data_IF_367510971530
#
_entry.id   IF_367510971530
#
_cell.length_a   1.000
_cell.length_b   1.000
_cell.length_c   1.000
_cell.angle_alpha   90.00
_cell.angle_beta   90.00
_cell.angle_gamma   90.00
#
_symmetry.space_group_name_H-M   'P 1'
#
loop_
_entity.id
_entity.type
_entity.pdbx_description
1 polymer ?
#
# COMPACT_ATOMS: atom_id res chain seq x y z
N UNK A 1 -7.20 19.48 0.93
CA UNK A 1 -7.12 18.86 2.32
C UNK A 1 -6.25 19.06 3.16
N UNK A 2 -5.07 19.78 2.95
CA UNK A 2 -4.23 20.70 3.70
C UNK A 2 -4.73 21.90 4.19
N UNK A 3 -5.51 22.63 3.50
CA UNK A 3 -6.15 23.73 4.27
C UNK A 3 -7.34 23.27 5.28
N UNK A 4 -8.27 21.93 5.12
CA UNK A 4 -9.39 21.50 5.93
C UNK A 4 -9.02 20.61 7.15
N UNK A 5 -7.78 19.54 7.11
CA UNK A 5 -7.49 18.81 8.15
C UNK A 5 -5.81 18.11 8.06
N UNK A 6 -5.35 18.44 9.68
CA UNK A 6 -4.26 17.91 9.69
C UNK A 6 -3.94 16.44 8.85
N UNK A 7 -4.94 15.31 8.18
CA UNK A 7 -3.84 14.55 8.40
C UNK A 7 -3.79 14.24 6.42
N UNK A 8 -4.03 15.63 6.16
CA UNK A 8 -3.14 16.04 4.79
C UNK A 8 -1.78 15.61 4.84
N UNK A 9 -0.85 15.49 6.11
CA UNK A 9 0.45 15.10 6.18
C UNK A 9 0.08 13.02 5.86
N UNK A 10 -1.13 12.00 6.16
CA UNK A 10 -1.03 10.96 6.18
C UNK A 10 -1.02 10.91 4.75
N UNK A 11 -1.35 11.30 3.72
CA UNK A 11 -2.04 11.31 2.55
C UNK A 11 -0.52 11.66 1.39
N UNK A 12 0.28 12.71 2.51
CA UNK A 12 1.36 13.17 1.55
C UNK A 12 2.55 12.05 2.04
N UNK A 13 2.70 10.96 2.94
CA UNK A 13 3.55 9.83 3.34
C UNK A 13 3.02 8.95 2.22
N UNK A 14 1.19 8.40 2.47
CA UNK A 14 1.02 7.21 1.67
C UNK A 14 1.16 6.77 0.52
N UNK A 15 0.85 8.29 -0.66
CA UNK A 15 1.12 8.29 -1.68
C UNK A 15 2.82 7.77 -2.02
N UNK A 16 3.79 8.44 -1.64
CA UNK A 16 5.38 8.29 -1.82
C UNK A 16 5.18 6.68 -1.72
N UNK A 17 4.94 6.03 -0.36
CA UNK A 17 5.25 5.25 -0.04
C UNK A 17 4.09 3.72 -1.18
N UNK A 18 2.86 4.10 -1.94
CA UNK A 18 2.55 3.47 -2.68
C UNK A 18 3.40 3.49 -3.79
N UNK A 19 4.18 4.68 -4.30
CA UNK A 19 5.37 4.34 -5.48
C UNK A 19 6.14 3.70 -5.25
N UNK A 20 7.06 3.68 -4.08
CA UNK A 20 7.77 2.50 -3.64
C UNK A 20 7.32 1.11 -3.38
N UNK A 21 6.11 0.72 -3.25
CA UNK A 21 5.60 -0.53 -3.40
C UNK A 21 5.17 -0.89 -5.04
N UNK A 22 4.60 -0.15 -5.83
CA UNK A 22 5.06 -0.14 -6.94
C UNK A 22 6.30 -0.33 -7.81
N UNK A 23 7.57 0.09 -6.69
CA UNK A 23 9.14 0.11 -7.32
C UNK A 23 9.25 -1.39 -6.90
N UNK A 24 9.42 -1.33 -5.90
CA UNK A 24 9.28 -2.75 -4.78
C UNK A 24 8.82 -4.27 -5.79
N UNK A 25 7.59 -4.02 -6.18
CA UNK A 25 6.96 -5.14 -7.18
C UNK A 25 7.35 -5.22 -8.47
N UNK A 26 8.08 -4.43 -9.24
CA UNK A 26 8.83 -4.43 -10.29
C UNK A 26 7.32 -3.32 -11.15
N UNK A 27 6.89 -3.13 -11.03
CA UNK A 27 5.43 -2.64 -12.01
C UNK A 27 5.58 -0.76 -12.55
N UNK A 28 6.91 -0.26 -12.52
CA UNK A 28 7.19 0.52 -12.73
C UNK A 28 6.71 1.03 -13.66
N UNK A 29 5.85 2.59 -14.08
CA UNK A 29 5.40 2.73 -15.56
C UNK A 29 5.98 4.35 -15.67
N UNK A 30 6.01 4.82 -16.85
CA UNK A 30 6.04 6.11 -16.88
C UNK A 30 4.99 7.19 -15.99
N UNK A 31 3.52 6.77 -16.87
CA UNK A 31 2.52 7.22 -15.83
C UNK A 31 2.64 7.77 -14.22
N UNK A 32 3.09 6.82 -13.58
CA UNK A 32 2.99 7.11 -12.35
C UNK A 32 4.54 8.08 -11.99
N UNK A 33 5.48 8.59 -12.60
CA UNK A 33 6.43 9.18 -13.03
C UNK A 33 6.14 10.82 -13.47
N UNK A 34 5.31 10.59 -14.24
CA UNK A 34 4.47 12.18 -14.64
C UNK A 34 3.50 12.55 -13.48
N UNK A 35 2.66 11.23 -13.09
CA UNK A 35 1.79 12.03 -11.98
C UNK A 35 2.17 12.04 -10.73
N UNK A 36 2.68 11.42 -10.39
CA UNK A 36 3.68 11.92 -9.14
C UNK A 36 4.54 12.92 -9.04
N UNK A 37 5.44 13.12 -10.27
CA UNK A 37 6.20 14.95 -10.07
C UNK A 37 5.16 15.50 -10.21
N UNK A 38 3.83 16.01 -11.25
CA UNK A 38 2.92 17.02 -10.93
C UNK A 38 2.75 17.06 -9.62
N UNK A 39 2.17 15.74 -8.62
CA UNK A 39 1.16 15.78 -8.04
C UNK A 39 2.32 16.74 -6.76
N UNK A 40 3.87 16.47 -6.58
CA UNK A 40 4.62 17.07 -6.05
C UNK A 40 4.93 18.89 -6.28
N UNK A 41 5.23 18.61 -7.47
CA UNK A 41 5.11 20.22 -7.98
C UNK A 41 3.99 21.24 -7.48
N UNK A 42 2.84 20.71 -8.29
CA UNK A 42 1.74 21.59 -7.63
C UNK A 42 1.32 21.45 -6.27
N UNK A 43 0.91 20.24 -5.80
CA UNK A 43 0.72 20.08 -4.09
C UNK A 43 1.59 20.58 -3.25
N UNK A 44 2.67 20.54 -3.41
CA UNK A 44 3.89 21.17 -2.43
C UNK A 44 3.53 22.22 -2.36
N UNK A 45 3.81 23.44 -3.41
CA UNK A 45 3.55 24.96 -3.18
C UNK A 45 2.10 25.09 -2.74
N UNK A 46 1.24 24.76 -3.04
CA UNK A 46 -0.18 24.67 -2.39
C UNK A 46 -0.49 24.44 -1.30
N UNK A 47 0.25 23.53 -0.78
CA UNK A 47 0.02 23.26 0.79
C UNK A 47 0.82 24.23 1.51
N UNK A 48 2.34 25.08 1.00
CA UNK A 48 2.70 25.98 2.24
C UNK A 48 1.97 27.57 1.75
N UNK A 49 1.02 27.74 0.75
CA UNK A 49 -0.38 28.72 1.01
C UNK A 49 -0.67 28.46 1.72
N UNK A 50 -1.34 27.89 2.88
CA UNK A 50 -1.96 27.33 4.08
C UNK A 50 -0.80 28.07 5.08
N UNK A 51 -1.14 29.28 5.93
CA UNK A 51 -0.49 29.77 6.81
C UNK A 51 0.06 28.99 8.19
N UNK A 52 -0.96 28.40 8.19
CA UNK A 52 -0.47 27.14 8.89
C UNK A 52 0.33 25.96 9.23
N UNK A 53 0.86 25.60 7.75
CA UNK A 53 1.29 24.76 7.28
C UNK A 53 2.79 25.35 7.09
N UNK A 54 2.81 26.93 6.45
CA UNK A 54 4.41 27.30 5.94
C UNK A 54 5.27 26.91 5.51
N UNK A 55 6.46 27.14 5.94
CA UNK A 55 7.70 26.15 5.43
C UNK A 55 7.68 24.72 5.71
N UNK A 56 6.92 24.65 6.89
CA UNK A 56 6.77 23.61 7.72
C UNK A 56 6.80 22.42 6.59
N UNK A 57 6.22 22.48 5.30
CA UNK A 57 5.78 21.81 4.20
C UNK A 57 7.40 20.57 3.82
N UNK A 58 9.01 21.75 3.96
CA UNK A 58 9.90 21.49 3.29
C UNK A 58 10.83 20.89 5.03
N UNK A 59 10.73 21.85 5.71
CA UNK A 59 11.31 21.71 6.65
C UNK A 59 11.08 20.36 7.38
N UNK A 60 10.21 19.91 7.61
CA UNK A 60 9.47 18.99 8.80
C UNK A 60 9.89 17.36 8.04
N UNK A 61 10.38 16.52 8.93
CA UNK A 61 10.65 15.40 8.69
C UNK A 61 9.40 14.29 8.27
N UNK A 62 8.27 14.59 8.83
CA UNK A 62 7.04 14.33 8.33
C UNK A 62 6.69 14.11 6.99
N UNK A 63 7.08 14.72 5.94
CA UNK A 63 7.23 15.08 4.62
C UNK A 63 8.41 15.11 4.08
N UNK A 64 9.37 14.27 4.55
CA UNK A 64 10.70 13.88 4.30
C UNK A 64 10.63 13.17 3.27
N UNK A 65 9.65 11.99 3.39
CA UNK A 65 9.30 10.62 2.38
C UNK A 65 8.77 11.35 1.46
N UNK A 66 7.72 12.39 1.30
CA UNK A 66 7.59 12.87 -0.21
C UNK A 66 8.58 14.28 -1.10
N UNK A 67 9.32 14.40 -0.35
CA UNK A 67 10.59 15.16 -1.22
C UNK A 67 11.51 13.78 -1.47
N UNK A 68 11.99 13.07 -0.83
CA UNK A 68 12.90 12.22 -0.63
C UNK A 68 12.31 11.18 -2.12
N UNK A 69 11.03 10.62 -1.50
CA UNK A 69 10.52 10.05 -3.04
C UNK A 69 10.74 10.35 -4.49
N UNK A 70 10.38 12.32 -4.59
CA UNK A 70 10.68 12.89 -5.60
C UNK A 70 11.68 12.55 -6.06
N UNK A 71 12.99 12.99 -5.39
CA UNK A 71 14.09 13.16 -6.02
C UNK A 71 14.81 11.93 -6.60
N UNK A 72 14.55 10.34 -5.59
CA UNK A 72 14.71 9.56 -5.93
C UNK A 72 14.43 9.14 -7.23
N UNK A 73 13.44 9.29 -7.51
CA UNK A 73 12.30 8.87 -9.32
C UNK A 73 12.84 9.77 -9.58
N UNK A 74 13.21 11.28 -9.67
CA UNK A 74 14.65 12.18 -10.94
C UNK A 74 15.35 11.55 -11.17
N UNK A 75 16.40 10.74 -10.25
CA UNK A 75 17.77 10.61 -10.38
C UNK A 75 17.47 9.36 -11.19
N UNK A 76 16.43 7.98 -10.98
CA UNK A 76 16.29 7.06 -11.21
C UNK A 76 15.68 7.14 -12.95
N UNK A 77 15.05 7.90 -13.39
CA UNK A 77 14.72 8.40 -14.64
C UNK A 77 15.85 9.21 -15.30
N UNK A 78 16.67 9.75 -15.34
CA UNK A 78 17.73 10.11 -15.16
C UNK A 78 18.77 8.76 -15.36
N UNK A 79 19.02 8.35 -14.42
CA UNK A 79 19.88 7.21 -14.91
C UNK A 79 19.30 6.59 -16.23
N UNK A 80 18.22 5.91 -16.36
CA UNK A 80 17.47 5.24 -17.37
C UNK A 80 17.70 6.45 -18.95
N UNK A 81 17.77 7.13 -18.96
CA UNK A 81 17.39 8.40 -19.77
C UNK A 81 19.11 8.39 -20.12
N UNK A 82 19.89 8.50 -19.72
CA UNK A 82 21.27 8.12 -19.65
C UNK A 82 21.64 6.52 -20.31
N UNK A 83 21.42 5.66 -19.76
CA UNK A 83 21.51 4.31 -20.56
C UNK A 83 21.16 4.19 -21.72
N UNK A 84 19.88 4.74 -22.23
CA UNK A 84 19.59 4.89 -23.62
C UNK A 84 20.49 5.83 -24.44
N UNK A 85 21.22 6.74 -23.85
CA UNK A 85 22.17 7.41 -24.86
C UNK A 85 23.59 7.28 -25.35
N UNK A 86 23.74 5.95 -24.05
CA UNK A 86 25.34 5.75 -23.62
C UNK A 86 25.12 4.28 -24.13
N UNK A 87 27.23 4.27 -24.54
CA UNK A 87 27.29 2.85 -25.44
C UNK A 87 27.73 1.75 -24.08
N UNK A 88 27.24 0.44 -23.76
CA UNK A 88 27.37 -0.23 -22.89
C UNK A 88 28.84 -0.24 -21.72
N UNK A 89 29.99 -0.21 -22.28
CA UNK A 89 31.39 0.09 -22.06
C UNK A 89 31.09 1.76 -21.15
N UNK A 90 30.42 2.35 -21.78
CA UNK A 90 30.66 3.97 -21.16
C UNK A 90 29.48 4.03 -20.29
N UNK A 91 28.85 3.45 -20.25
CA UNK A 91 27.04 2.87 -19.34
C UNK A 91 28.06 2.61 -17.93
N UNK A 92 28.76 1.54 -18.00
CA UNK A 92 29.20 0.52 -16.77
C UNK A 92 30.36 1.68 -16.34
N UNK A 93 31.22 2.24 -17.00
CA UNK A 93 31.99 3.30 -16.20
C UNK A 93 30.94 4.30 -15.60
N UNK A 94 30.66 4.72 -16.16
CA UNK A 94 29.26 6.18 -15.30
C UNK A 94 28.54 5.48 -14.70
N UNK A 95 28.19 3.69 -14.31
CA UNK A 95 27.35 3.02 -13.23
C UNK A 95 28.34 3.01 -11.95
N UNK A 96 29.35 2.92 -12.16
CA UNK A 96 30.30 3.23 -11.19
C UNK A 96 30.73 4.24 -11.04
N UNK A 97 31.00 5.61 -11.42
CA UNK A 97 30.75 6.66 -10.89
C UNK A 97 29.52 7.42 -10.76
N UNK A 98 28.44 6.78 -11.04
CA UNK A 98 27.28 7.02 -10.26
C UNK A 98 26.86 6.24 -9.29
N UNK A 99 27.56 5.14 -8.97
CA UNK A 99 27.19 4.82 -7.81
C UNK A 99 27.76 5.11 -6.79
N UNK A 100 29.00 5.26 -7.29
CA UNK A 100 30.18 6.20 -6.38
C UNK A 100 29.46 8.00 -6.43
N UNK A 101 28.87 8.03 -7.06
CA UNK A 101 27.99 9.65 -6.88
C UNK A 101 27.03 9.76 -6.16
N UNK A 102 26.33 8.67 -6.34
CA UNK A 102 24.87 8.45 -5.55
C UNK A 102 25.32 8.09 -3.84
N UNK A 103 26.06 7.57 -3.89
CA UNK A 103 26.62 7.10 -2.78
C UNK A 103 27.47 7.97 -2.11
N UNK A 104 27.74 8.80 -2.66
CA UNK A 104 28.38 10.49 -1.92
C UNK A 104 27.46 11.47 -1.93
N UNK A 105 26.59 11.51 -3.04
CA UNK A 105 25.37 12.55 -2.87
C UNK A 105 24.17 12.04 -1.60
N UNK A 106 23.53 10.63 -1.31
CA UNK A 106 23.34 9.95 -0.11
C UNK A 106 23.94 10.15 1.10
N UNK A 107 25.60 9.86 1.10
CA UNK A 107 26.33 10.37 2.12
C UNK A 107 26.18 11.65 2.52
N UNK A 108 26.10 12.56 0.97
CA UNK A 108 26.27 14.12 1.67
C UNK A 108 24.36 14.40 1.62
N UNK A 109 23.90 14.21 1.59
CA UNK A 109 22.52 14.30 1.86
C UNK A 109 21.88 13.75 2.97
N UNK A 110 22.21 12.68 3.32
CA UNK A 110 22.16 12.15 5.03
C UNK A 110 23.17 12.83 5.57
N UNK A 111 24.46 12.92 5.52
CA UNK A 111 25.54 14.23 6.13
C UNK A 111 24.84 15.90 6.16
N UNK A 112 23.97 16.14 5.00
CA UNK A 112 23.18 17.25 4.81
C UNK A 112 22.27 16.99 6.00
N UNK A 113 21.33 16.05 6.34
CA UNK A 113 20.21 15.80 6.98
C UNK A 113 20.65 16.10 8.23
N UNK A 114 21.95 15.25 8.79
CA UNK A 114 22.12 14.93 10.21
C UNK A 114 22.86 16.63 10.51
N UNK A 115 23.79 17.43 9.64
CA UNK A 115 24.20 18.58 9.48
C UNK A 115 22.56 19.88 10.05
N UNK A 116 21.50 19.47 9.62
CA UNK A 116 20.58 20.24 9.67
C UNK A 116 20.04 19.92 10.66
N UNK A 117 20.43 18.82 11.22
CA UNK A 117 19.66 18.13 12.55
C UNK A 117 20.39 18.52 13.69
N UNK A 118 21.66 18.77 13.86
CA UNK A 118 22.64 18.85 14.32
C UNK A 118 22.61 20.54 14.30
N UNK A 119 22.60 21.46 13.27
CA UNK A 119 22.58 22.77 13.16
C UNK A 119 20.98 23.63 13.67
N UNK A 120 20.06 22.99 13.98
CA UNK A 120 18.93 23.10 14.95
C UNK A 120 17.93 23.79 13.86
N UNK A 121 17.78 23.79 12.64
CA UNK A 121 17.16 24.33 11.63
C UNK A 121 15.88 23.21 11.30
N UNK A 122 16.43 21.78 10.84
CA UNK A 122 15.50 21.23 10.97
C UNK A 122 14.47 21.10 12.56
N UNK A 123 13.20 21.39 12.31
CA UNK A 123 12.07 21.02 13.24
C UNK A 123 12.28 19.53 13.66
N UNK A 124 12.50 19.06 14.70
CA UNK A 124 12.47 17.30 15.48
C UNK A 124 10.81 17.10 14.78
N UNK A 125 10.89 15.40 14.77
CA UNK A 125 9.69 14.94 14.86
C UNK A 125 8.68 15.87 15.55
N UNK A 126 7.38 16.41 15.27
CA UNK A 126 6.45 16.46 16.16
C UNK A 126 6.07 15.40 17.16
N UNK A 127 6.08 15.98 18.92
CA UNK A 127 5.79 15.30 19.75
C UNK A 127 4.59 13.83 19.50
N UNK A 128 3.73 14.54 18.67
CA UNK A 128 2.35 13.84 18.06
C UNK A 128 2.78 12.71 17.23
N UNK A 129 3.72 12.69 16.40
CA UNK A 129 3.93 11.78 15.40
C UNK A 129 4.81 11.04 15.98
N UNK A 130 5.64 11.08 17.00
CA UNK A 130 6.50 9.85 17.60
C UNK A 130 5.46 9.05 18.27
N UNK A 131 4.15 9.60 18.93
CA UNK A 131 3.33 8.83 19.90
C UNK A 131 2.54 8.30 19.02
N UNK A 132 2.17 8.39 17.65
CA UNK A 132 1.94 7.39 16.86
C UNK A 132 2.26 6.37 16.16
N UNK A 133 4.60 6.45 15.94
CA UNK A 133 4.92 5.30 15.55
C UNK A 133 5.61 4.47 17.48
N UNK A 134 5.03 4.85 18.30
CA UNK A 134 5.51 4.41 19.56
C UNK A 134 4.56 5.28 20.82
N UNK A 135 3.50 4.64 20.71
CA UNK A 135 2.32 4.82 21.88
C UNK A 135 2.71 4.60 23.28
N UNK A 136 4.12 4.05 23.43
CA UNK A 136 4.90 4.22 25.23
C UNK A 136 5.70 5.44 25.33
N UNK A 137 6.22 6.35 23.70
CA UNK A 137 6.41 7.46 24.67
C UNK A 137 6.05 8.42 24.71
N UNK A 138 4.44 8.21 24.17
CA UNK A 138 3.60 9.07 24.73
C UNK A 138 3.20 9.45 26.09
N UNK A 139 2.98 8.08 26.73
CA UNK A 139 2.32 7.61 28.01
C UNK A 139 3.62 7.96 29.14
N UNK A 140 4.97 7.84 28.60
CA UNK A 140 6.21 8.12 29.78
C UNK A 140 6.43 9.81 29.87
N UNK A 141 6.58 10.36 28.83
CA UNK A 141 7.09 11.58 28.71
C UNK A 141 5.95 13.01 28.43
N UNK A 142 4.81 12.65 27.78
CA UNK A 142 3.96 13.89 27.96
C UNK A 142 2.40 12.94 28.48
N UNK A 143 2.25 13.31 30.03
CA UNK A 143 0.98 12.62 30.51
C UNK A 143 -0.47 13.60 29.71
N UNK A 144 -0.47 14.81 29.31
CA UNK A 144 -1.36 15.56 28.78
C UNK A 144 -1.77 15.18 27.63
N UNK A 145 -1.12 14.11 26.44
CA UNK A 145 -1.52 13.40 25.32
C UNK A 145 -2.14 12.18 25.75
N UNK A 146 -1.82 11.45 26.60
CA UNK A 146 -2.28 10.21 26.76
C UNK A 146 -3.74 10.59 28.04
N UNK A 147 -3.74 11.41 28.57
CA UNK A 147 -5.31 11.58 29.92
C UNK A 147 -6.52 11.89 28.51
N UNK A 148 -6.20 12.14 26.99
CA UNK A 148 -7.26 12.31 26.43
C UNK A 148 -8.05 11.08 25.89
N UNK A 149 -9.38 10.43 25.93
CA UNK A 149 -9.64 9.51 25.65
C UNK A 149 -10.06 8.86 23.98
N UNK A 150 -9.58 9.80 22.79
CA UNK A 150 -9.12 9.67 22.23
C UNK A 150 -7.67 8.99 21.50
N UNK A 151 -7.38 9.32 22.38
CA UNK A 151 -5.76 9.10 22.32
C UNK A 151 -5.44 7.62 22.70
N UNK A 152 -6.72 7.04 23.27
CA UNK A 152 -6.41 5.50 23.61
C UNK A 152 -6.44 4.40 22.65
N UNK A 153 -6.09 3.04 22.39
CA UNK A 153 -6.27 2.37 21.64
C UNK A 153 -7.29 1.42 21.59
N UNK A 154 -7.85 1.64 20.63
CA UNK A 154 -8.62 0.45 20.28
C UNK A 154 -8.43 -1.12 20.63
N UNK A 155 -9.99 -1.76 21.35
CA UNK A 155 -10.45 -2.52 21.65
C UNK A 155 -11.10 -3.34 20.54
N UNK A 156 -10.96 -4.62 20.68
CA UNK A 156 -11.74 -5.31 19.14
C UNK A 156 -13.15 -5.56 19.35
N UNK A 157 -13.25 -5.28 20.23
CA UNK A 157 -14.95 -4.73 20.66
C UNK A 157 -15.43 -3.31 19.87
N UNK A 158 -14.28 -2.49 20.00
CA UNK A 158 -14.72 -1.50 19.26
C UNK A 158 -14.87 -1.61 17.89
N UNK A 159 -14.10 -2.31 17.35
CA UNK A 159 -14.15 -2.71 15.89
C UNK A 159 -15.09 -3.36 15.64
N UNK A 160 -15.50 -4.12 16.20
CA UNK A 160 -16.87 -5.07 15.86
C UNK A 160 -18.17 -4.03 15.69
N UNK A 161 -17.95 -2.94 16.90
CA UNK A 161 -19.30 -2.49 16.92
C UNK A 161 -19.38 -1.21 15.84
N UNK A 162 -17.94 -0.73 15.24
CA UNK A 162 -17.94 0.91 14.59
C UNK A 162 -18.39 -0.58 13.03
N UNK A 163 -17.71 -1.32 12.64
CA UNK A 163 -17.67 -1.92 11.44
C UNK A 163 -18.38 -2.97 11.07
N UNK A 164 -19.16 -3.69 12.09
CA UNK A 164 -19.72 -4.57 11.87
C UNK A 164 -19.55 -6.08 11.55
N UNK A 165 -20.08 -6.13 9.96
CA UNK A 165 -19.73 -7.68 8.98
C UNK A 165 -18.52 -6.65 8.41
N UNK A 166 -18.11 -5.72 7.92
CA UNK A 166 -17.17 -5.58 7.32
C UNK A 166 -15.63 -5.83 8.00
N UNK A 167 -15.97 -6.17 9.40
CA UNK A 167 -14.67 -6.64 9.69
C UNK A 167 -14.09 -8.17 9.78
N UNK A 168 -15.07 -8.82 9.01
CA UNK A 168 -15.10 -10.11 8.42
C UNK A 168 -14.97 -10.13 7.22
N UNK A 169 -15.23 -9.28 6.46
CA UNK A 169 -14.80 -9.43 5.02
C UNK A 169 -13.59 -8.95 4.66
N UNK A 170 -13.03 -7.92 5.55
CA UNK A 170 -11.77 -7.15 4.88
C UNK A 170 -10.70 -8.03 4.74
N UNK A 171 -9.93 -9.07 5.73
CA UNK A 171 -9.46 -10.13 5.61
C UNK A 171 -9.39 -10.97 4.29
N UNK A 172 -10.74 -11.39 3.87
CA UNK A 172 -11.37 -11.64 2.39
C UNK A 172 -11.10 -10.92 1.13
N UNK A 173 -11.39 -9.41 1.71
CA UNK A 173 -11.20 -8.24 0.69
C UNK A 173 -9.44 -8.37 0.14
N UNK A 174 -8.95 -8.39 1.49
CA UNK A 174 -7.33 -8.33 1.16
C UNK A 174 -6.69 -9.63 0.33
N UNK A 175 -7.65 -10.89 0.76
CA UNK A 175 -6.82 -11.91 -0.21
C UNK A 175 -7.08 -12.00 -1.95
N UNK A 176 -8.53 -11.00 -1.90
CA UNK A 176 -8.36 -10.92 -3.51
C UNK A 176 -7.85 -10.10 -3.82
N UNK A 177 -7.18 -8.88 -3.35
CA UNK A 177 -6.55 -8.16 -3.78
C UNK A 177 -5.19 -8.88 -4.41
N UNK A 178 -4.45 -9.62 -3.55
CA UNK A 178 -3.26 -10.39 -3.41
C UNK A 178 -3.68 -11.37 -4.93
N UNK A 179 -4.63 -12.08 -5.20
CA UNK A 179 -4.83 -12.62 -6.45
C UNK A 179 -4.87 -12.31 -7.63
N UNK A 180 -5.71 -11.23 -8.14
CA UNK A 180 -5.71 -10.08 -9.18
C UNK A 180 -4.76 -8.85 -8.45
N UNK A 181 -3.13 -8.16 -8.72
CA UNK A 181 -2.76 -7.32 -8.17
C UNK A 181 -2.71 -6.79 -9.57
N UNK A 182 -3.44 -5.56 -9.32
CA UNK A 182 -3.48 -4.47 -10.26
C UNK A 182 -2.80 -3.08 -9.37
N UNK A 183 -2.72 -1.80 -10.38
CA UNK A 183 -2.31 -0.68 -9.55
C UNK A 183 -2.91 -0.09 -8.31
N UNK A 184 -4.46 -0.32 -8.83
CA UNK A 184 -5.35 0.22 -8.03
C UNK A 184 -5.32 -0.84 -6.93
N UNK A 185 -4.98 -2.17 -7.03
CA UNK A 185 -5.53 -2.87 -5.44
C UNK A 185 -3.71 -2.78 -4.73
N UNK A 186 -3.06 -2.69 -5.27
CA UNK A 186 -1.36 -2.48 -4.59
C UNK A 186 -1.62 -1.00 -3.57
N UNK A 187 -2.62 0.08 -4.43
CA UNK A 187 -2.75 1.62 -4.10
C UNK A 187 -3.75 0.80 -2.49
N UNK A 188 -4.87 0.24 -2.94
CA UNK A 188 -5.46 0.57 -1.67
C UNK A 188 -4.87 -0.90 -0.75
N UNK A 189 -4.45 -2.21 -1.10
CA UNK A 189 -4.00 -2.78 0.11
C UNK A 189 -2.60 -1.58 0.74
N UNK A 190 -1.54 -0.93 -0.03
CA UNK A 190 -0.73 -0.08 0.89
C UNK A 190 -1.94 0.96 1.98
N UNK A 191 -2.88 1.01 1.48
CA UNK A 191 -3.83 2.29 2.50
C UNK A 191 -4.54 1.67 3.60
N UNK A 192 -4.81 0.00 3.17
CA UNK A 192 -5.45 -0.68 4.16
C UNK A 192 -4.62 -0.84 5.27
N UNK A 193 -3.35 -1.31 4.64
CA UNK A 193 -2.37 -1.83 5.94
C UNK A 193 -1.82 -0.93 6.64
N UNK A 194 -1.57 0.45 6.12
CA UNK A 194 -1.23 1.53 7.14
C UNK A 194 -2.49 2.34 8.03
N UNK A 195 -3.93 2.04 7.67
CA UNK A 195 -4.92 2.35 8.24
C UNK A 195 -4.90 1.49 9.11
N UNK A 196 -4.91 0.19 8.81
CA UNK A 196 -5.27 -0.69 10.12
C UNK A 196 -4.41 -0.20 11.18
N UNK A 197 -3.19 -0.40 10.56
CA UNK A 197 -2.38 0.08 11.70
C UNK A 197 -2.32 0.99 12.76
N UNK A 198 -2.81 2.05 11.42
CA UNK A 198 -2.99 3.55 12.62
C UNK A 198 -4.38 3.40 13.67
N UNK A 199 -5.25 2.64 12.60
CA UNK A 199 -6.46 2.29 13.81
C UNK A 199 -6.12 1.43 15.16
N UNK A 200 -5.70 0.64 15.32
CA UNK A 200 -5.19 0.14 16.22
C UNK A 200 -4.24 1.00 17.05
N UNK A 201 -3.92 2.17 17.10
CA UNK A 201 -3.10 2.49 18.27
C UNK A 201 -3.52 3.75 18.74
N UNK A 202 -5.01 4.61 18.09
CA UNK A 202 -5.74 5.44 18.35
C UNK A 202 -7.13 5.37 17.95
N UNK A 203 -8.20 5.64 18.42
CA UNK A 203 -9.37 5.19 18.14
C UNK A 203 -9.78 6.24 17.48
N UNK A 204 -9.70 7.53 17.70
CA UNK A 204 -9.70 8.57 16.34
C UNK A 204 -9.19 8.12 14.92
N UNK A 205 -8.41 7.07 14.77
CA UNK A 205 -7.93 6.80 13.58
C UNK A 205 -8.65 6.05 12.75
N UNK A 206 -9.74 5.39 13.96
CA UNK A 206 -10.84 4.64 13.10
C UNK A 206 -11.45 5.24 11.56
N UNK A 207 -11.80 6.66 11.74
CA UNK A 207 -12.21 7.08 11.08
C UNK A 207 -11.84 7.59 9.72
N UNK A 208 -9.99 7.54 9.96
CA UNK A 208 -9.47 7.04 8.26
C UNK A 208 -9.18 5.41 8.10
N UNK A 209 -9.20 4.67 8.78
CA UNK A 209 -9.58 3.57 8.59
C UNK A 209 -11.09 2.83 8.09
N UNK A 210 -12.10 3.50 8.49
CA UNK A 210 -13.23 3.26 7.83
C UNK A 210 -13.32 3.03 6.44
N UNK A 211 -13.28 3.86 5.49
CA UNK A 211 -12.88 3.95 4.34
C UNK A 211 -12.34 2.65 3.56
N UNK A 212 -11.11 2.27 4.07
CA UNK A 212 -10.26 1.37 3.55
C UNK A 212 -11.39 -0.50 3.68
N UNK A 213 -11.58 -0.19 4.84
CA UNK A 213 -12.28 -1.50 5.34
C UNK A 213 -13.80 -1.59 4.54
N UNK A 214 -14.38 -0.35 4.28
CA UNK A 214 -15.85 0.27 3.05
C UNK A 214 -15.03 -0.85 1.73
N UNK A 215 -14.00 -0.35 1.59
CA UNK A 215 -13.22 -0.71 -0.23
C UNK A 215 -13.10 -1.79 0.04
N UNK A 216 -12.19 -2.74 0.92
CA UNK A 216 -11.68 -4.26 1.15
C UNK A 216 -12.84 -5.26 0.92
N UNK A 217 -14.15 -4.67 2.05
CA UNK A 217 -15.68 -5.19 2.42
C UNK A 217 -16.27 -5.43 0.93
N UNK A 218 -16.20 -4.25 0.16
CA UNK A 218 -17.07 -3.84 -0.85
C UNK A 218 -16.68 -5.08 -2.15
N UNK A 219 -15.10 -4.75 -2.55
CA UNK A 219 -14.14 -5.61 -2.97
C UNK A 219 -14.59 -7.46 -2.80
N UNK A 220 -14.45 -8.02 -1.72
CA UNK A 220 -14.82 -9.09 -1.17
C UNK A 220 -16.21 -9.74 -1.30
N UNK A 221 -17.26 -8.40 -1.07
CA UNK A 221 -18.61 -9.03 -1.27
C UNK A 221 -18.94 -9.47 -3.37
N UNK A 222 -18.01 -8.03 -3.70
CA UNK A 222 -18.57 -8.24 -5.42
C UNK A 222 -17.90 -9.56 -5.81
N UNK A 223 -16.82 -9.71 -5.71
CA UNK A 223 -16.22 -11.24 -6.27
C UNK A 223 -17.07 -12.26 -5.73
N UNK A 224 -17.27 -12.48 -4.65
CA UNK A 224 -18.18 -13.68 -4.12
C UNK A 224 -19.48 -13.72 -4.66
N UNK A 225 -20.07 -12.61 -4.86
CA UNK A 225 -21.48 -12.60 -5.88
C UNK A 225 -21.20 -12.88 -7.23
N UNK A 226 -20.27 -12.08 -7.80
CA UNK A 226 -20.32 -12.58 -9.37
C UNK A 226 -19.56 -13.78 -9.43
N UNK A 227 -19.33 -14.43 -8.52
CA UNK A 227 -18.44 -15.84 -8.60
C UNK A 227 -19.66 -17.03 -8.67
N UNK A 228 -20.64 -16.46 -7.44
CA UNK A 228 -21.71 -17.05 -7.38
C UNK A 228 -23.49 -16.99 -8.28
N UNK A 229 -23.04 -15.59 -8.93
CA UNK A 229 -23.71 -15.74 -10.08
C UNK A 229 -23.26 -16.37 -11.21
N UNK A 230 -22.27 -16.55 -11.53
CA UNK A 230 -21.66 -17.44 -12.44
C UNK A 230 -22.04 -18.65 -12.12
N UNK A 231 -21.70 -19.45 -10.90
CA UNK A 231 -21.84 -20.73 -11.11
C UNK A 231 -23.63 -20.93 -10.91
N UNK A 232 -24.21 -20.34 -10.55
CA UNK A 232 -25.63 -20.04 -11.01
C UNK A 232 -26.41 -20.34 -12.73
N UNK A 233 -24.91 -19.52 -13.76
CA UNK A 233 -25.62 -19.30 -15.25
C UNK A 233 -24.98 -20.22 -15.55
N UNK A 234 -23.94 -21.26 -15.11
CA UNK A 234 -23.75 -22.50 -15.98
C UNK A 234 -24.63 -23.16 -16.00
N UNK A 235 -25.06 -23.64 -17.26
CA UNK A 235 -26.62 -24.78 -17.13
C UNK A 235 -25.68 -25.94 -16.19
N UNK A 236 -26.68 -26.41 -15.39
CA UNK A 236 -26.35 -27.52 -14.91
C UNK A 236 -25.90 -28.50 -16.02
N UNK A 237 -24.80 -29.05 -16.45
CA UNK A 237 -25.02 -30.08 -17.81
C UNK A 237 -24.74 -31.40 -16.92
N UNK A 238 -26.37 -31.99 -17.25
CA UNK A 238 -26.35 -33.23 -16.54
C UNK A 238 -25.59 -34.22 -15.46
N UNK A 239 -25.22 -34.15 -14.60
CA UNK A 239 -24.82 -34.87 -13.23
C UNK A 239 -25.89 -35.73 -13.20
N UNK A 240 -26.97 -35.62 -14.11
CA UNK A 240 -28.16 -36.92 -13.68
C UNK A 240 -28.74 -37.92 -15.02
N UNK A 241 -27.23 -37.92 -15.75
CA UNK A 241 -27.19 -38.99 -17.27
C UNK A 241 -26.33 -39.95 -16.60
N UNK A 242 -25.31 -39.64 -15.83
CA UNK A 242 -24.69 -41.33 -15.52
C UNK A 242 -24.86 -41.95 -14.20
N UNK A 243 -26.22 -41.66 -13.71
CA UNK A 243 -27.03 -42.57 -12.52
C UNK A 243 -27.70 -43.60 -13.13
N UNK A 244 -28.44 -43.31 -14.28
CA UNK A 244 -29.19 -43.64 -14.83
C UNK A 244 -28.78 -44.99 -16.13
N UNK A 245 -27.52 -44.94 -15.89
CA UNK A 245 -26.92 -46.32 -17.02
C UNK A 245 -25.94 -47.20 -15.86
N UNK A 246 -26.04 -46.83 -14.75
CA UNK A 246 -25.76 -47.76 -13.67
C UNK A 246 -26.41 -48.53 -12.86
N UNK A 247 -27.90 -48.46 -13.41
CA UNK A 247 -29.04 -49.17 -12.95
C UNK A 247 -29.37 -50.21 -13.52
N UNK A 248 -29.07 -50.96 -15.36
CA UNK A 248 -29.45 -52.00 -15.88
C UNK A 248 -28.79 -53.18 -15.80
N UNK A 249 -29.22 -53.58 -15.47
CA UNK A 249 -28.22 -55.61 -14.94
C UNK A 249 -28.24 -55.83 -16.58
N UNK A 250 -27.07 -55.73 -17.11
CA UNK A 250 -26.67 -57.10 -18.58
C UNK A 250 -26.93 -57.95 -17.86
N UNK A 251 -27.94 -58.84 -18.20
CA UNK A 251 -27.86 -60.08 -17.96
C UNK A 251 -27.43 -60.80 -19.50
N UNK A 252 -25.90 -61.61 -19.64
CA UNK A 252 -25.54 -62.48 -20.40
C UNK A 252 -24.52 -62.73 -20.61
N UNK A 253 -23.37 -63.75 -19.65
CA UNK A 253 -22.09 -63.61 -21.17
C UNK A 253 -20.91 -63.68 -19.93
N UNK A 254 -21.15 -64.81 -19.18
CA UNK A 254 -19.79 -65.63 -18.50
C UNK A 254 -19.09 -66.43 -19.58
N UNK A 255 -18.09 -65.72 -19.97
CA UNK A 255 -16.65 -67.16 -19.55
C UNK A 255 -15.54 -67.03 -20.80
N UNK A 256 -14.70 -66.47 -19.75
CA UNK A 256 -12.69 -66.91 -20.30
C UNK A 256 -12.68 -67.40 -21.52
N UNK A 257 -11.57 -67.06 -22.06
CA UNK A 257 -10.74 -67.38 -23.19
C UNK A 257 -9.68 -66.45 -23.95
N UNK A 258 -8.95 -66.69 -23.44
CA UNK A 258 -7.56 -66.23 -23.48
C UNK A 258 -6.51 -66.80 -24.24
N UNK A 259 -5.86 -65.66 -25.20
CA UNK A 259 -4.77 -65.55 -26.46
C UNK A 259 -3.93 -66.89 -26.51
N UNK A 260 -3.91 -67.82 -27.50
CA UNK A 260 -2.55 -68.27 -27.85
C UNK A 260 -2.52 -69.02 -29.36
N UNK A 261 -2.18 -69.16 -30.10
CA UNK A 261 -1.18 -69.67 -31.46
C UNK A 261 -1.29 -69.52 -32.97
N UNK A 262 -0.60 -68.86 -33.37
CA UNK A 262 -0.12 -69.08 -34.85
C UNK A 262 -0.76 -67.74 -35.61
#
# INVERSE_FOLDING_TARGET
MAASWGAYVFISNLIPLYVLALIGTKRYHKRVYVAFTTFWAIGGPLAMLVRFIGSNHVTSHELLAFNGVWVGLQGWELLLWMRTRLSQKQFAALVNFAVVGVATALAAVVGGIILLTISGKMTPWTGRFWTLLDPTYAKKYIPIIASVSEHQPTTWATYVFDLHILVFFAPAGIYYCFQRPGDAQVFLLTFAMFAIYFSGIMVRLMLVAAPAFVLLGAMAISETLDRAARDLRTPVEDEGADADKAGRPSEGGGAAGRKKGT
#
